data_IF_720888246287
#
_entry.id   IF_720888246287
#
_cell.length_a   1.000
_cell.length_b   1.000
_cell.length_c   1.000
_cell.angle_alpha   90.00
_cell.angle_beta   90.00
_cell.angle_gamma   90.00
#
_symmetry.space_group_name_H-M   'P 1'
#
loop_
_entity.id
_entity.type
_entity.pdbx_description
1 polymer ?
#
# COMPACT_ATOMS: atom_id res chain seq x y z
N UNK A 1 -5.17 16.95 2.89
CA UNK A 1 -5.67 18.01 3.90
C UNK A 1 -7.13 18.04 3.48
N UNK A 2 -8.59 18.11 4.71
CA UNK A 2 -9.75 18.49 4.19
C UNK A 2 -10.36 19.44 3.53
N UNK A 3 -9.51 20.32 3.30
CA UNK A 3 -9.61 21.44 2.09
C UNK A 3 -8.78 21.45 1.13
N UNK A 4 -8.23 20.46 1.38
CA UNK A 4 -6.99 20.22 -0.48
C UNK A 4 -8.03 19.25 -1.09
N UNK A 5 -8.57 18.48 -0.51
CA UNK A 5 -9.42 17.23 -0.84
C UNK A 5 -10.98 17.51 -1.45
N UNK A 6 -11.26 18.75 -0.84
CA UNK A 6 -12.49 18.69 -1.06
C UNK A 6 -13.05 19.18 -2.71
N UNK A 7 -14.07 18.30 -3.15
CA UNK A 7 -14.28 18.30 -5.01
C UNK A 7 -13.23 17.33 -5.52
N UNK A 8 -12.44 16.83 -4.73
CA UNK A 8 -11.49 15.77 -5.70
C UNK A 8 -11.64 14.59 -5.14
N UNK A 9 -11.91 13.89 -6.51
CA UNK A 9 -12.19 12.01 -7.24
C UNK A 9 -11.03 11.58 -6.45
N UNK A 10 -10.13 11.96 -6.70
CA UNK A 10 -8.93 11.27 -6.69
C UNK A 10 -7.95 11.31 -5.27
N UNK A 11 -8.97 12.00 -4.21
CA UNK A 11 -8.88 11.37 -2.74
C UNK A 11 -9.91 11.10 -2.43
N UNK A 12 -9.10 9.77 -1.22
CA UNK A 12 -9.91 8.94 -0.40
C UNK A 12 -9.83 9.94 1.25
N UNK A 13 -11.21 10.18 1.81
CA UNK A 13 -11.05 10.74 3.14
C UNK A 13 -10.45 8.86 4.20
N UNK A 14 -9.48 9.95 5.12
CA UNK A 14 -9.10 9.38 6.19
C UNK A 14 -8.89 9.70 7.80
N UNK A 15 -9.16 8.47 8.42
CA UNK A 15 -9.59 8.82 9.57
C UNK A 15 -8.48 9.58 10.38
N UNK A 16 -8.09 10.08 11.69
CA UNK A 16 -7.24 10.79 12.44
C UNK A 16 -6.26 9.10 12.82
N UNK A 17 -7.34 8.40 13.20
CA UNK A 17 -6.65 7.33 13.89
C UNK A 17 -5.87 6.52 13.13
N UNK A 18 -6.35 6.48 11.59
CA UNK A 18 -6.01 5.41 10.52
C UNK A 18 -4.58 6.68 10.02
N UNK A 19 -4.30 7.64 10.09
CA UNK A 19 -3.53 8.44 10.00
C UNK A 19 -2.11 8.40 10.85
N UNK A 20 -2.96 8.24 12.23
CA UNK A 20 -1.63 8.04 13.20
C UNK A 20 -1.19 6.56 13.27
N UNK A 21 -1.63 5.67 12.91
CA UNK A 21 -1.28 4.57 13.31
C UNK A 21 -0.25 4.04 11.88
N UNK A 22 -0.49 4.58 10.55
CA UNK A 22 0.45 4.49 9.28
C UNK A 22 1.33 5.51 9.58
N UNK A 23 1.39 6.48 10.17
CA UNK A 23 2.63 7.13 10.36
C UNK A 23 3.41 6.71 11.27
N UNK A 24 2.90 6.14 12.67
CA UNK A 24 3.55 4.97 14.06
C UNK A 24 4.70 4.35 12.58
N UNK A 25 3.85 3.64 12.27
CA UNK A 25 4.53 2.18 11.02
C UNK A 25 5.47 2.39 10.42
N UNK A 26 5.27 3.88 9.68
CA UNK A 26 6.59 4.39 8.68
C UNK A 26 7.59 5.03 9.84
N UNK A 27 7.96 5.32 11.01
CA UNK A 27 8.87 5.88 11.95
C UNK A 27 9.12 5.44 12.70
N UNK A 28 8.96 4.27 13.33
CA UNK A 28 9.31 3.00 14.09
C UNK A 28 9.93 1.58 14.05
N UNK A 29 10.95 1.16 14.56
CA UNK A 29 11.34 0.24 14.22
C UNK A 29 10.42 -0.75 14.27
N UNK A 30 10.59 -2.19 14.06
CA UNK A 30 9.51 -3.17 13.88
C UNK A 30 9.53 -3.98 15.36
N UNK A 31 10.26 -3.70 15.83
CA UNK A 31 10.10 -4.38 17.43
C UNK A 31 9.42 -3.26 18.02
N UNK A 32 8.88 -2.00 17.98
CA UNK A 32 8.07 -0.61 18.55
C UNK A 32 6.51 -0.95 18.02
N UNK A 33 6.89 -1.27 16.55
CA UNK A 33 5.17 -1.26 15.28
C UNK A 33 4.90 -2.81 15.41
N UNK A 34 5.36 -3.59 16.00
CA UNK A 34 4.66 -4.95 16.48
C UNK A 34 4.01 -4.84 17.29
N UNK A 35 4.00 -4.04 18.47
CA UNK A 35 3.48 -4.12 19.28
C UNK A 35 1.94 -3.05 19.79
N UNK A 36 1.70 -2.48 18.41
CA UNK A 36 0.26 -1.82 17.89
C UNK A 36 -0.41 -2.66 17.92
N UNK A 37 -1.65 -2.71 18.55
CA UNK A 37 -2.98 -2.80 18.94
C UNK A 37 -4.18 -2.27 17.95
N UNK A 38 -4.65 -2.75 16.75
CA UNK A 38 -5.74 -2.44 16.16
C UNK A 38 -6.87 -2.81 16.56
N UNK A 39 -7.97 -2.14 16.80
CA UNK A 39 -9.53 -2.20 16.73
C UNK A 39 -10.02 -3.13 15.44
N UNK A 40 -10.62 -4.07 15.02
CA UNK A 40 -11.65 -3.97 13.93
C UNK A 40 -11.35 -3.09 13.12
N UNK A 41 -12.49 -2.62 12.94
CA UNK A 41 -13.29 -1.45 12.06
C UNK A 41 -12.07 -0.29 11.42
N UNK A 42 -11.05 -0.25 12.61
CA UNK A 42 -9.74 0.49 12.00
C UNK A 42 -8.90 0.06 11.10
N UNK A 43 -8.70 -1.75 11.68
CA UNK A 43 -8.18 -2.43 10.86
C UNK A 43 -8.57 -2.60 9.34
N UNK A 44 -9.91 -2.79 8.99
CA UNK A 44 -10.45 -2.59 7.55
C UNK A 44 -10.28 -1.05 7.23
N UNK A 45 -10.07 -0.23 7.89
CA UNK A 45 -9.72 0.73 7.35
C UNK A 45 -8.60 1.28 6.43
N UNK A 46 -7.61 0.57 7.39
CA UNK A 46 -5.96 0.64 7.42
C UNK A 46 -5.78 -0.34 5.66
N UNK A 47 -6.32 -1.56 5.85
CA UNK A 47 -6.36 -2.19 4.70
C UNK A 47 -6.93 -1.67 3.45
N UNK A 48 -7.98 -0.83 3.61
CA UNK A 48 -8.63 -0.42 2.24
C UNK A 48 -7.90 0.45 1.53
N UNK A 49 -6.92 1.26 2.95
CA UNK A 49 -6.19 2.69 2.05
C UNK A 49 -4.61 1.89 1.63
N UNK A 50 -3.79 1.64 2.61
CA UNK A 50 -2.86 0.34 2.13
C UNK A 50 -2.98 -0.46 0.92
N UNK A 51 -4.04 -1.08 0.42
CA UNK A 51 -4.26 -1.75 -0.69
C UNK A 51 -4.62 -0.56 -1.85
N UNK A 52 -5.38 0.53 -2.03
CA UNK A 52 -5.35 1.26 -2.99
C UNK A 52 -4.22 2.38 -3.02
N UNK A 53 -3.28 3.06 -1.84
CA UNK A 53 -1.61 3.10 -2.29
C UNK A 53 -0.80 2.40 -2.79
N UNK A 54 -0.98 0.84 -2.81
CA UNK A 54 -0.17 -0.10 -3.46
C UNK A 54 -0.16 -0.07 -4.27
N UNK A 55 -1.64 -0.44 -5.16
CA UNK A 55 -2.04 -0.66 -6.48
C UNK A 55 -2.04 1.20 -7.19
N UNK A 56 -2.15 2.29 -6.85
CA UNK A 56 -1.96 3.73 -7.32
C UNK A 56 -0.23 3.46 -7.18
N UNK A 57 0.13 3.33 -6.86
CA UNK A 57 1.81 2.97 -6.75
C UNK A 57 2.23 2.17 -7.54
N UNK A 58 1.91 1.05 -7.61
CA UNK A 58 1.74 0.12 -8.84
C UNK A 58 1.81 0.32 -10.25
N UNK A 59 0.50 0.29 -10.07
CA UNK A 59 -0.25 1.08 -11.15
C UNK A 59 0.54 2.58 -12.46
N UNK A 60 1.11 3.49 -11.23
CA UNK A 60 2.06 4.47 -11.83
C UNK A 60 3.73 4.35 -11.81
N UNK A 61 4.02 3.05 -11.25
CA UNK A 61 5.47 2.35 -11.67
C UNK A 61 5.14 0.97 -12.06
N UNK A 62 4.50 0.72 -13.53
CA UNK A 62 4.14 -0.67 -14.37
C UNK A 62 5.31 -0.65 -14.92
N UNK A 63 6.97 -0.55 -14.67
CA UNK A 63 8.20 -1.03 -14.92
C UNK A 63 7.96 -2.70 -14.35
N UNK A 64 7.31 -2.92 -13.52
CA UNK A 64 7.16 -4.03 -13.10
C UNK A 64 6.23 -4.84 -13.68
N UNK A 65 5.48 -5.01 -14.04
CA UNK A 65 4.79 -5.92 -15.34
C UNK A 65 5.89 -6.16 -16.23
N UNK A 66 6.27 -5.48 -16.86
CA UNK A 66 7.24 -5.97 -17.60
C UNK A 66 8.73 -6.57 -17.33
N UNK A 67 8.94 -6.01 -15.83
CA UNK A 67 9.72 -7.11 -15.12
C UNK A 67 9.61 -8.38 -14.87
N UNK A 68 8.06 -8.36 -14.82
CA UNK A 68 7.92 -10.01 -14.04
C UNK A 68 7.12 -10.90 -15.24
N UNK A 69 7.34 -9.76 -16.53
CA UNK A 69 6.87 -10.66 -17.96
C UNK A 69 8.38 -11.08 -18.30
N UNK A 70 9.15 -10.28 -18.36
CA UNK A 70 10.56 -10.77 -18.73
C UNK A 70 11.31 -12.04 -17.66
N UNK A 71 11.20 -11.91 -16.72
CA UNK A 71 10.73 -13.36 -15.63
C UNK A 71 10.38 -14.59 -16.06
N UNK A 72 8.93 -14.42 -16.07
CA UNK A 72 8.18 -15.27 -16.43
C UNK A 72 8.91 -15.62 -17.68
N UNK A 73 8.64 -14.97 -19.10
CA UNK A 73 9.71 -15.59 -20.00
C UNK A 73 11.25 -16.33 -19.87
N UNK A 74 12.10 -15.77 -18.75
CA UNK A 74 13.35 -16.33 -18.50
C UNK A 74 12.87 -18.20 -17.89
N UNK A 75 11.92 -18.29 -17.08
CA UNK A 75 11.84 -19.30 -15.95
C UNK A 75 11.16 -20.26 -16.99
N UNK A 76 10.44 -19.85 -18.21
CA UNK A 76 9.80 -21.14 -19.34
C UNK A 76 10.79 -21.33 -20.23
N UNK A 77 11.81 -20.72 -20.50
CA UNK A 77 12.68 -20.84 -21.63
C UNK A 77 13.82 -22.18 -20.66
N UNK A 78 13.80 -21.85 -19.41
CA UNK A 78 14.51 -22.57 -18.50
C UNK A 78 14.76 -24.16 -18.28
N UNK A 79 12.98 -24.02 -18.17
CA UNK A 79 12.07 -25.14 -17.78
C UNK A 79 12.48 -26.04 -18.95
N UNK A 80 12.91 -26.03 -20.23
CA UNK A 80 13.01 -26.78 -21.51
C UNK A 80 14.09 -27.24 -22.28
N UNK A 81 15.27 -27.49 -20.99
CA UNK A 81 16.94 -28.24 -21.05
C UNK A 81 16.24 -29.04 -20.27
#
# INVERSE_FOLDING_TARGET
CPRCGEGRSETDPLSLNALKVLRFLQTRDYDTAMQVRVRPPLHVELEAIMLHYITYTLEQNLKSIEFLQQFRRQMQTAGEK
#
